data_IF_126546995860
#
_entry.id   IF_126546995860
#
_cell.length_a   1.000
_cell.length_b   1.000
_cell.length_c   1.000
_cell.angle_alpha   90.00
_cell.angle_beta   90.00
_cell.angle_gamma   90.00
#
_symmetry.space_group_name_H-M   'P 1'
#
loop_
_entity.id
_entity.type
_entity.pdbx_description
1 polymer ?
#
# COMPACT_ATOMS: atom_id res chain seq x y z
N UNK A 1 -22.69 -2.49 -4.85
CA UNK A 1 -20.89 -3.10 -5.07
C UNK A 1 -20.47 -4.01 -5.64
N UNK A 2 -20.26 -4.19 -7.08
CA UNK A 2 -19.47 -5.09 -8.15
C UNK A 2 -18.38 -6.10 -7.03
N UNK A 3 -18.38 -7.20 -7.56
CA UNK A 3 -17.78 -7.99 -6.33
C UNK A 3 -16.22 -8.49 -6.84
N UNK A 4 -16.16 -8.22 -8.11
CA UNK A 4 -15.21 -8.15 -8.61
C UNK A 4 -14.41 -6.19 -9.11
N UNK A 5 -14.84 -5.36 -7.98
CA UNK A 5 -13.81 -3.83 -8.18
C UNK A 5 -12.77 -4.38 -7.27
N UNK A 6 -11.68 -4.09 -8.08
CA UNK A 6 -10.45 -4.29 -7.33
C UNK A 6 -10.20 -3.14 -6.83
N UNK A 7 -10.21 -3.20 -5.84
CA UNK A 7 -9.39 -1.59 -4.52
C UNK A 7 -8.15 -0.98 -4.95
N UNK A 8 -8.31 -0.29 -5.53
CA UNK A 8 -6.56 0.40 -5.90
C UNK A 8 -6.94 1.66 -4.90
N UNK A 9 -5.93 1.84 -4.64
CA UNK A 9 -5.16 2.97 -3.72
C UNK A 9 -3.93 3.57 -4.93
N UNK A 10 -4.65 4.57 -5.13
CA UNK A 10 -3.51 5.02 -5.83
C UNK A 10 -2.61 6.79 -4.74
N UNK A 11 -1.14 6.73 -4.55
CA UNK A 11 -0.50 7.04 -4.02
C UNK A 11 0.29 8.27 -4.70
N UNK A 12 -0.21 9.69 -3.92
CA UNK A 12 0.26 10.77 -4.56
C UNK A 12 2.10 10.57 -4.76
N UNK A 13 2.03 11.35 -5.88
CA UNK A 13 3.89 11.40 -6.22
C UNK A 13 4.92 12.02 -5.40
N UNK A 14 4.34 12.94 -4.46
CA UNK A 14 4.90 13.80 -3.72
C UNK A 14 4.63 12.98 -2.20
N UNK A 15 3.92 12.34 -1.80
CA UNK A 15 4.01 11.47 -1.02
C UNK A 15 5.31 10.13 -1.03
N UNK A 16 5.13 9.57 -2.31
CA UNK A 16 6.39 8.96 -2.52
C UNK A 16 7.55 9.19 -2.75
N UNK A 17 7.67 10.85 -3.34
CA UNK A 17 8.92 11.27 -3.09
C UNK A 17 9.82 11.86 -1.78
N UNK A 18 8.78 11.74 -0.87
CA UNK A 18 8.86 12.39 0.46
C UNK A 18 8.78 11.09 1.34
N UNK A 19 8.69 9.86 1.04
CA UNK A 19 8.13 8.56 1.75
C UNK A 19 7.46 9.16 2.54
N UNK A 20 6.16 9.82 2.22
CA UNK A 20 4.88 10.17 3.34
C UNK A 20 4.13 9.03 3.31
N UNK A 21 4.23 8.05 4.89
CA UNK A 21 2.71 6.40 4.38
C UNK A 21 2.22 7.08 5.07
N UNK A 22 1.59 8.13 5.96
CA UNK A 22 0.39 8.14 7.04
C UNK A 22 -0.56 8.13 6.79
N UNK A 23 -1.13 8.02 5.25
CA UNK A 23 -2.40 7.90 4.68
C UNK A 23 -2.51 6.17 4.97
N UNK A 24 -1.48 5.85 4.15
CA UNK A 24 -1.83 4.60 3.78
C UNK A 24 -1.75 3.89 5.26
N UNK A 25 -0.98 4.03 6.73
CA UNK A 25 -0.48 3.76 7.90
C UNK A 25 -2.18 3.71 8.51
N UNK A 26 -2.60 4.96 8.01
CA UNK A 26 -3.95 5.12 8.91
C UNK A 26 -5.24 4.25 8.76
N UNK A 27 -5.20 3.82 7.15
CA UNK A 27 -6.05 2.57 6.34
C UNK A 27 -5.79 1.65 7.16
N UNK A 28 -4.46 0.89 6.53
CA UNK A 28 -4.02 -0.47 6.95
C UNK A 28 -4.35 -0.67 8.92
N UNK A 29 -3.92 0.01 9.35
CA UNK A 29 -4.34 0.46 11.34
C UNK A 29 -5.89 0.19 11.19
N UNK A 30 -6.88 0.72 10.96
CA UNK A 30 -8.06 0.51 10.39
C UNK A 30 -8.56 -1.22 10.19
N UNK A 31 -8.27 -1.39 8.85
CA UNK A 31 -7.91 -2.93 8.14
C UNK A 31 -7.78 -3.52 9.59
N UNK A 32 -6.40 -3.49 9.99
CA UNK A 32 -5.93 -4.76 10.91
C UNK A 32 -6.59 -4.88 12.23
N UNK A 33 -7.22 -3.59 12.31
CA UNK A 33 -8.17 -3.82 13.96
C UNK A 33 -9.83 -4.88 13.42
N UNK A 34 -10.09 -5.05 12.36
CA UNK A 34 -11.13 -5.72 11.53
C UNK A 34 -10.78 -6.98 10.90
N UNK A 35 -10.78 -7.97 11.31
CA UNK A 35 -10.13 -9.13 11.05
C UNK A 35 -10.60 -9.67 9.55
N UNK A 36 -12.26 -9.39 9.77
CA UNK A 36 -13.18 -10.05 8.76
C UNK A 36 -13.34 -9.32 7.40
N UNK A 37 -12.52 -7.93 7.53
CA UNK A 37 -12.34 -6.66 6.46
C UNK A 37 -11.16 -7.29 6.19
N UNK A 38 -9.81 -7.22 6.59
CA UNK A 38 -8.42 -7.89 6.16
C UNK A 38 -8.88 -9.12 5.56
N UNK A 39 -9.55 -9.92 5.53
CA UNK A 39 -10.22 -11.07 5.14
C UNK A 39 -10.48 -10.65 3.74
N UNK A 40 -11.33 -9.90 3.39
CA UNK A 40 -12.20 -9.33 2.48
C UNK A 40 -11.08 -9.01 0.97
N UNK A 41 -10.46 -7.92 2.18
CA UNK A 41 -9.54 -7.06 1.34
C UNK A 41 -8.26 -7.97 0.59
N UNK A 42 -7.71 -8.81 1.08
CA UNK A 42 -6.82 -10.03 0.55
C UNK A 42 -6.65 -10.47 -0.87
N UNK A 43 -5.86 -10.10 -2.05
CA UNK A 43 -6.35 -9.83 -3.25
C UNK A 43 -7.25 -9.52 -4.30
N UNK A 44 -8.07 -8.65 -3.09
CA UNK A 44 -8.88 -7.29 -3.91
C UNK A 44 -7.89 -5.99 -3.86
N UNK A 45 -7.05 -5.82 -3.59
CA UNK A 45 -6.57 -4.71 -3.24
C UNK A 45 -5.45 -4.38 -3.68
N UNK A 46 -5.07 -3.25 -4.30
CA UNK A 46 -3.45 -3.00 -4.68
C UNK A 46 -3.35 -1.52 -4.65
N UNK A 47 -1.91 -1.30 -4.37
CA UNK A 47 -1.37 0.25 -4.33
C UNK A 47 -0.82 0.01 -5.65
N UNK A 48 -1.20 1.35 -6.47
CA UNK A 48 -0.66 2.33 -7.55
C UNK A 48 0.34 3.36 -7.51
N UNK A 49 1.32 3.65 -8.04
CA UNK A 49 2.18 4.32 -8.19
C UNK A 49 1.97 5.16 -9.58
N UNK A 50 0.92 5.97 -10.07
CA UNK A 50 0.94 6.20 -11.06
C UNK A 50 1.74 7.31 -11.52
N UNK A 51 1.92 7.84 -10.95
CA UNK A 51 3.11 9.46 -11.04
C UNK A 51 4.56 8.30 -11.86
N UNK A 52 4.78 7.10 -11.86
CA UNK A 52 5.64 6.57 -11.74
C UNK A 52 5.78 5.48 -13.08
N UNK A 53 4.07 6.24 -13.95
CA UNK A 53 3.64 4.48 -14.76
C UNK A 53 4.78 4.69 -16.33
N UNK A 54 5.42 6.26 -16.75
CA UNK A 54 6.21 6.31 -17.47
C UNK A 54 8.05 5.85 -17.56
N UNK A 55 8.15 5.34 -16.32
CA UNK A 55 9.11 5.73 -15.95
C UNK A 55 9.35 3.74 -16.53
N UNK A 56 10.37 3.61 -17.22
CA UNK A 56 10.74 2.23 -17.85
C UNK A 56 11.15 0.92 -16.72
N UNK A 57 11.50 1.37 -16.01
CA UNK A 57 12.29 0.13 -14.72
C UNK A 57 10.87 0.24 -13.88
N UNK A 58 11.10 -1.24 -13.53
CA UNK A 58 9.80 -2.14 -12.51
C UNK A 58 10.51 -1.40 -11.05
N UNK A 59 8.80 -1.40 -10.38
CA UNK A 59 8.64 -0.31 -9.60
C UNK A 59 9.93 -0.21 -8.37
N UNK A 60 10.54 -1.49 -8.50
CA UNK A 60 11.47 -2.19 -7.30
C UNK A 60 12.78 -1.64 -7.37
N UNK A 61 13.19 -0.98 -8.61
CA UNK A 61 14.20 -0.52 -9.51
C UNK A 61 14.05 1.22 -9.32
N UNK A 62 13.05 2.02 -8.60
CA UNK A 62 12.38 3.31 -8.88
C UNK A 62 13.03 4.03 -7.35
N UNK A 63 14.13 4.53 -6.99
CA UNK A 63 14.59 4.27 -6.07
C UNK A 63 13.51 5.15 -4.94
N UNK A 64 12.83 5.96 -5.52
CA UNK A 64 11.75 6.69 -4.68
C UNK A 64 10.73 5.82 -3.97
N UNK A 65 9.99 4.71 -5.23
CA UNK A 65 9.25 3.78 -4.59
C UNK A 65 9.35 2.90 -3.80
N UNK A 66 10.52 2.41 -3.87
CA UNK A 66 11.83 1.58 -2.90
C UNK A 66 11.46 2.24 -1.61
N UNK A 67 12.51 3.44 -1.39
CA UNK A 67 12.33 3.83 -0.32
C UNK A 67 11.19 4.10 0.15
N UNK A 68 9.88 4.81 -0.31
CA UNK A 68 8.28 4.49 0.12
C UNK A 68 8.13 3.28 0.94
N UNK A 69 7.95 2.06 -0.14
CA UNK A 69 7.78 0.43 0.49
C UNK A 69 8.36 0.66 1.63
N UNK A 70 9.36 0.31 1.32
CA UNK A 70 10.57 0.55 2.89
C UNK A 70 10.54 0.94 4.37
N UNK A 71 9.87 2.17 4.02
CA UNK A 71 9.14 3.24 5.08
C UNK A 71 7.90 2.67 5.18
N UNK A 72 7.14 2.05 4.68
CA UNK A 72 5.57 1.84 5.01
C UNK A 72 5.97 0.56 5.53
N UNK A 73 6.39 -0.74 5.02
CA UNK A 73 6.91 -2.04 5.78
C UNK A 73 7.40 -1.37 6.98
N UNK A 74 8.40 -0.93 7.79
CA UNK A 74 8.39 -0.66 8.59
C UNK A 74 7.60 0.24 9.84
N UNK A 75 6.55 0.67 9.12
CA UNK A 75 5.60 1.54 10.00
C UNK A 75 3.95 0.54 9.89
N UNK A 76 4.30 -0.36 9.52
CA UNK A 76 2.93 -1.46 9.29
C UNK A 76 3.47 -2.26 10.99
N UNK A 77 2.40 -2.50 11.92
CA UNK A 77 2.45 -3.61 13.23
C UNK A 77 3.52 -4.83 12.27
N UNK A 78 4.22 -5.51 12.53
CA UNK A 78 4.19 -6.53 12.45
C UNK A 78 3.23 -7.56 12.40
N UNK A 79 3.52 -8.71 11.54
CA UNK A 79 2.42 -9.88 11.37
C UNK A 79 1.91 -10.23 12.50
N UNK A 80 1.04 -10.58 13.23
CA UNK A 80 0.76 -11.55 14.66
C UNK A 80 0.62 -12.66 14.27
N UNK A 81 1.10 -13.29 15.41
CA UNK A 81 0.87 -15.39 15.18
C UNK A 81 0.22 -15.47 14.12
N UNK A 82 0.66 -16.14 13.12
CA UNK A 82 -0.26 -17.14 12.15
C UNK A 82 -1.01 -18.43 12.94
N UNK A 83 -1.88 -18.15 13.63
CA UNK A 83 -2.33 -19.48 14.21
C UNK A 83 -2.94 -20.22 13.44
#
# INVERSE_FOLDING_TARGET
>A
MDPNAFRMLDVPGNDIRKANVSNLVRIFRRVAQQPEDAKQLRGESFISFKSYDTDPRPNWAIPQVRSFIQTLDKSLPAPGPVG
#
